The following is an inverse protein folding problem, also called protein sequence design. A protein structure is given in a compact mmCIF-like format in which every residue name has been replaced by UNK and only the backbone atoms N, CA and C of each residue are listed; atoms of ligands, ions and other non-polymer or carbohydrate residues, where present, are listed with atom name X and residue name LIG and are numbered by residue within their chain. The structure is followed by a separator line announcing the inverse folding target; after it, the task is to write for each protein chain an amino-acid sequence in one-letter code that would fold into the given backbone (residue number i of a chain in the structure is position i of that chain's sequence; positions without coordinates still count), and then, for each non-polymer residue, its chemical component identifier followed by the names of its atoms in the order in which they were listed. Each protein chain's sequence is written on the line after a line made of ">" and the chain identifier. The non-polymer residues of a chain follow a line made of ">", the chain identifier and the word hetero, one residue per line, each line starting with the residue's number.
data_IF_789907168818
#
_entry.id   IF_789907168818
#
_cell.length_a   1.000
_cell.length_b   1.000
_cell.length_c   1.000
_cell.angle_alpha   90.00
_cell.angle_beta   90.00
_cell.angle_gamma   90.00
#
_symmetry.space_group_name_H-M   'P 1'
#
loop_
_entity.id
_entity.type
_entity.pdbx_description
1 polymer ?
#
# COMPACT_ATOMS: atom_id res chain seq x y z
N UNK A 1 4.98 -4.21 -21.89
CA UNK A 1 5.54 -2.71 -21.89
C UNK A 1 4.27 -1.74 -20.63
N UNK A 2 3.96 -0.12 -20.97
CA UNK A 2 3.78 0.62 -19.96
C UNK A 2 2.34 0.94 -20.49
N UNK A 3 2.07 0.61 -21.63
CA UNK A 3 0.79 0.57 -22.65
C UNK A 3 0.13 -0.38 -21.71
N UNK A 4 0.76 -1.76 -21.93
CA UNK A 4 -0.58 -3.11 -20.95
C UNK A 4 -0.75 -2.49 -19.55
N UNK A 5 0.72 -2.24 -18.70
CA UNK A 5 0.30 -1.98 -17.60
C UNK A 5 -1.01 -0.60 -17.13
N UNK A 6 -1.27 0.49 -18.52
CA UNK A 6 -2.40 0.95 -18.11
C UNK A 6 -3.46 0.70 -18.47
N UNK A 7 -3.41 -0.52 -19.44
CA UNK A 7 -4.64 -1.25 -19.49
C UNK A 7 -5.19 -2.15 -18.76
N UNK A 8 -4.53 -2.94 -17.81
CA UNK A 8 -4.70 -3.38 -16.85
C UNK A 8 -5.30 -2.36 -15.35
N UNK A 9 -4.88 -1.24 -14.98
CA UNK A 9 -5.21 -0.28 -14.37
C UNK A 9 -6.80 0.27 -14.72
N UNK A 10 -7.01 0.93 -16.51
CA UNK A 10 -8.56 1.22 -16.80
C UNK A 10 -9.61 -0.45 -16.25
N UNK A 11 -9.03 -1.31 -16.95
CA UNK A 11 -9.56 -2.25 -16.72
C UNK A 11 -10.13 -2.64 -15.04
N UNK A 12 -9.20 -2.55 -14.44
CA UNK A 12 -9.22 -2.70 -12.96
C UNK A 12 -10.37 -0.94 -12.41
N UNK A 13 -10.12 -0.19 -12.63
CA UNK A 13 -11.04 0.81 -12.59
C UNK A 13 -12.39 1.03 -13.00
N UNK A 14 -12.57 -0.19 -14.16
CA UNK A 14 -13.92 -0.47 -15.04
C UNK A 14 -14.62 -1.53 -14.18
N UNK A 15 -14.02 -2.07 -13.64
CA UNK A 15 -14.51 -3.87 -12.80
C UNK A 15 -14.47 -3.69 -11.73
N UNK A 16 -13.64 -2.40 -11.02
CA UNK A 16 -14.82 -1.81 -9.23
C UNK A 16 -15.59 -0.95 -9.75
N UNK A 17 -15.85 -0.18 -10.76
CA UNK A 17 -16.69 0.63 -10.40
C UNK A 17 -18.30 0.28 -11.03
N UNK A 18 -18.11 -1.14 -11.69
CA UNK A 18 -18.85 -1.74 -11.85
C UNK A 18 -19.84 -2.94 -10.86
N UNK A 19 -18.59 -3.34 -10.01
CA UNK A 19 -19.12 -4.43 -8.91
C UNK A 19 -19.69 -3.03 -7.65
N UNK A 20 -18.97 -2.32 -7.29
CA UNK A 20 -18.93 -1.40 -6.64
C UNK A 20 -20.21 0.06 -6.48
N UNK A 21 -20.52 0.38 -7.91
CA UNK A 21 -20.91 1.71 -8.13
C UNK A 21 -20.42 2.65 -8.26
N UNK A 22 -19.13 3.07 -7.71
CA UNK A 22 -18.20 3.93 -7.59
C UNK A 22 -16.96 3.75 -7.76
N UNK A 23 -16.52 4.72 -8.28
CA UNK A 23 -15.12 4.48 -8.64
C UNK A 23 -14.30 4.45 -7.48
N UNK A 24 -13.35 3.90 -7.55
CA UNK A 24 -11.60 3.91 -6.81
C UNK A 24 -11.12 4.83 -6.47
N UNK A 25 -11.07 5.95 -5.10
CA UNK A 25 -10.27 6.85 -4.99
C UNK A 25 -9.00 6.56 -4.67
N UNK A 26 -8.70 4.73 -4.08
CA UNK A 26 -6.93 5.07 -4.00
C UNK A 26 -6.56 3.55 -5.04
N UNK A 27 -5.56 3.06 -4.49
CA UNK A 27 -4.52 2.21 -4.94
C UNK A 27 -3.39 1.72 -3.78
N UNK A 28 -3.79 0.44 -4.07
CA UNK A 28 -2.41 -0.64 -3.61
C UNK A 28 -1.98 -1.12 -5.01
N UNK A 29 -1.04 -0.80 -4.56
CA UNK A 29 -0.49 -1.59 -6.23
C UNK A 29 -0.16 -3.24 -6.00
N UNK A 30 -0.28 -4.58 -6.41
CA UNK A 30 0.23 -5.56 -6.01
C UNK A 30 1.94 -5.70 -5.44
N UNK A 31 1.51 -6.45 -4.24
CA UNK A 31 2.76 -6.40 -3.38
C UNK A 31 2.88 -4.93 -2.50
N UNK A 32 2.29 -3.90 -3.00
CA UNK A 32 2.87 -2.61 -2.61
C UNK A 32 4.03 -2.04 -3.28
N UNK A 33 4.02 -3.27 -4.65
CA UNK A 33 5.13 -2.73 -5.51
C UNK A 33 5.42 -1.10 -6.35
N UNK A 34 5.56 -0.41 -6.53
CA UNK A 34 6.28 1.11 -6.75
C UNK A 34 7.95 1.28 -7.27
N UNK A 35 7.82 2.71 -7.65
CA UNK A 35 8.47 3.15 -8.04
C UNK A 35 8.23 4.62 -8.31
N UNK A 36 9.00 5.69 -8.83
CA UNK A 36 8.74 7.32 -9.18
C UNK A 36 7.91 6.87 -10.13
N UNK A 37 8.03 6.15 -11.27
CA UNK A 37 7.38 6.17 -12.61
C UNK A 37 6.00 5.30 -12.21
N UNK A 38 5.84 4.10 -11.25
CA UNK A 38 4.52 3.83 -11.30
C UNK A 38 3.44 4.57 -10.98
N UNK A 39 4.17 5.33 -9.90
CA UNK A 39 3.41 6.47 -9.18
C UNK A 39 3.04 8.00 -10.04
N UNK A 40 3.87 8.06 -10.56
CA UNK A 40 3.45 8.81 -11.85
C UNK A 40 2.46 8.46 -12.51
N UNK A 41 2.67 7.55 -13.32
CA UNK A 41 1.44 6.38 -14.23
C UNK A 41 0.21 6.27 -13.55
N UNK A 42 0.28 5.92 -12.37
CA UNK A 42 -1.13 5.74 -11.50
C UNK A 42 -1.86 7.25 -11.32
N UNK A 43 -0.98 8.34 -10.54
CA UNK A 43 -1.46 9.99 -10.94
C UNK A 43 -2.17 10.30 -12.24
N UNK A 44 -1.46 9.43 -13.22
CA UNK A 44 -2.59 9.98 -14.55
C UNK A 44 -4.07 9.28 -14.80
N UNK A 45 -4.33 8.37 -14.02
CA UNK A 45 -5.79 8.08 -13.78
C UNK A 45 -6.64 8.71 -12.33
N UNK A 46 -6.22 9.55 -12.28
CA UNK A 46 -7.13 10.26 -11.08
C UNK A 46 -7.22 9.62 -9.77
N UNK A 47 -6.32 8.51 -9.69
CA UNK A 47 -6.62 8.40 -8.03
C UNK A 47 -6.04 9.76 -6.97
N UNK A 48 -6.59 9.53 -5.62
CA UNK A 48 -6.53 10.34 -4.82
C UNK A 48 -5.13 10.34 -3.69
N UNK A 49 -4.56 8.57 -4.08
CA UNK A 49 -3.60 8.20 -3.13
C UNK A 49 -3.20 6.98 -3.32
N UNK A 50 -2.14 6.44 -2.92
CA UNK A 50 -1.64 5.32 -3.07
C UNK A 50 -1.26 4.71 -1.87
N UNK A 51 -0.79 3.34 -1.72
CA UNK A 51 -0.21 2.81 -0.56
C UNK A 51 0.89 1.79 -1.34
N UNK A 52 2.03 1.68 -0.36
CA UNK A 52 3.14 0.92 -0.15
C UNK A 52 3.97 0.62 1.14
N UNK A 53 4.97 0.08 1.03
CA UNK A 53 5.69 -0.59 2.48
C UNK A 53 6.08 0.93 3.18
N UNK A 54 6.83 0.94 4.29
CA UNK A 54 7.25 1.77 5.30
C UNK A 54 8.92 1.37 4.34
N UNK A 55 9.63 0.14 4.37
CA UNK A 55 10.71 0.24 4.16
C UNK A 55 10.88 0.81 2.76
N UNK A 56 10.30 1.45 1.35
CA UNK A 56 10.32 2.19 0.17
C UNK A 56 10.30 3.60 1.11
N UNK A 57 9.40 3.97 2.01
CA UNK A 57 9.62 5.19 2.27
C UNK A 57 11.23 5.56 3.12
N UNK A 58 11.71 4.32 3.84
CA UNK A 58 12.89 4.67 4.41
C UNK A 58 14.05 4.78 3.51
N UNK A 59 14.24 3.67 2.52
CA UNK A 59 15.22 4.10 1.42
C UNK A 59 14.86 5.29 0.28
N UNK A 60 13.58 5.62 0.41
CA UNK A 60 13.52 7.28 -0.36
C UNK A 60 14.36 8.48 0.56
N UNK A 61 13.84 8.47 1.74
CA UNK A 61 14.33 9.47 3.03
C UNK A 61 15.66 9.29 2.89
N UNK A 62 16.65 8.14 3.14
CA UNK A 62 17.92 7.87 3.12
C UNK A 62 18.61 8.61 2.01
N UNK A 63 17.69 8.23 0.71
CA UNK A 63 18.53 8.43 -0.24
C UNK A 63 18.47 9.87 -0.48
N UNK A 64 17.25 10.75 0.03
CA UNK A 64 17.38 12.16 -0.52
C UNK A 64 18.22 12.76 1.00
N UNK A 65 18.97 12.04 1.82
CA UNK A 65 19.19 12.71 2.95
C UNK A 65 18.30 13.19 4.39
N UNK A 66 17.68 12.53 3.94
CA UNK A 66 16.38 12.93 5.53
C UNK A 66 16.42 11.47 6.17
N UNK A 67 16.74 11.96 7.46
CA UNK A 67 16.79 10.47 8.52
C UNK A 67 15.40 10.45 8.58
N UNK A 68 15.22 8.80 8.28
CA UNK A 68 13.62 8.10 8.86
C UNK A 68 13.86 8.43 10.19
N UNK A 69 12.08 8.80 11.11
CA UNK A 69 12.08 9.53 12.32
C UNK A 69 10.45 9.61 12.74
N UNK A 70 10.27 9.80 13.51
CA UNK A 70 8.82 10.22 14.33
C UNK A 70 8.64 11.11 13.25
N UNK A 71 9.02 12.40 12.82
CA UNK A 71 8.61 13.44 11.93
C UNK A 71 8.31 13.03 10.65
N UNK A 72 9.12 12.25 10.16
CA UNK A 72 8.93 11.81 8.85
C UNK A 72 8.15 10.35 8.54
N UNK A 73 8.20 9.50 9.51
CA UNK A 73 7.01 8.36 8.98
C UNK A 73 5.67 8.74 9.79
N UNK A 74 4.95 8.14 9.59
CA UNK A 74 3.48 8.12 9.57
C UNK A 74 2.24 9.49 9.14
N UNK A 75 3.44 9.97 8.24
CA UNK A 75 2.13 10.70 7.56
C UNK A 75 2.61 10.80 5.88
N UNK A 76 1.51 11.04 5.37
CA UNK A 76 1.73 11.05 3.41
C UNK A 76 2.64 11.45 2.87
N UNK A 77 2.94 11.38 1.59
CA UNK A 77 3.82 11.99 0.75
C UNK A 77 3.72 12.06 -0.45
N UNK A 78 4.01 13.34 -1.36
CA UNK A 78 3.67 13.65 -2.50
C UNK A 78 5.21 13.01 -3.03
N UNK A 79 5.03 12.07 -4.30
CA UNK A 79 5.61 12.13 -5.05
C UNK A 79 6.49 13.31 -6.23
N UNK A 80 7.71 13.55 -6.61
CA UNK A 80 7.55 14.60 -7.67
C UNK A 80 7.10 14.46 -8.59
N UNK A 81 6.19 15.13 -9.20
CA UNK A 81 5.26 14.99 -10.64
C UNK A 81 4.05 14.30 -10.62
N UNK A 82 3.51 13.74 -9.31
CA UNK A 82 2.56 13.15 -8.75
C UNK A 82 1.74 14.55 -8.01
N UNK A 83 0.41 14.21 -8.19
CA UNK A 83 -0.84 14.80 -7.34
C UNK A 83 -1.53 13.88 -6.16
N UNK A 84 -1.24 12.82 -6.56
CA UNK A 84 -1.47 11.70 -5.45
C UNK A 84 -1.00 11.15 -4.29
N UNK A 85 -1.25 11.49 -3.55
CA UNK A 85 -0.48 11.27 -1.61
C UNK A 85 -0.36 9.65 -1.91
N UNK A 86 0.70 9.28 -1.27
CA UNK A 86 1.54 7.95 -1.31
C UNK A 86 1.33 7.65 0.71
N UNK A 87 0.77 6.95 1.22
CA UNK A 87 0.90 6.14 2.25
C UNK A 87 1.62 5.07 2.68
N UNK A 88 2.21 4.79 3.85
CA UNK A 88 3.20 3.95 4.03
C UNK A 88 2.52 3.48 4.56
N UNK A 89 2.30 1.77 4.79
CA UNK A 89 2.13 0.65 5.31
C UNK A 89 3.22 0.34 7.18
N UNK A 90 2.55 0.91 8.06
CA UNK A 90 3.09 0.43 9.11
C UNK A 90 3.15 -0.59 9.31
N UNK A 91 4.98 -0.93 8.90
CA UNK A 91 4.91 -2.39 9.05
C UNK A 91 4.92 -3.25 10.29
N UNK A 92 5.43 -2.98 11.65
CA UNK A 92 5.33 -3.34 12.99
C UNK A 92 3.79 -3.66 13.34
N UNK A 93 2.96 -3.25 13.13
CA UNK A 93 1.35 -2.68 13.62
C UNK A 93 0.54 -3.69 12.89
N UNK A 94 0.83 -3.38 11.30
CA UNK A 94 0.16 -4.45 10.45
C UNK A 94 0.83 -6.12 10.70
N UNK A 95 1.86 -5.91 10.78
CA UNK A 95 2.65 -7.30 11.00
C UNK A 95 2.47 -8.11 12.16
N UNK A 96 1.51 -7.15 13.46
CA UNK A 96 1.14 -8.21 14.88
C UNK A 96 0.02 -8.74 14.05
N UNK A 97 -0.77 -7.89 13.63
CA UNK A 97 -2.17 -8.06 13.37
C UNK A 97 -2.25 -9.24 12.04
N UNK A 98 -1.19 -9.30 11.02
CA UNK A 98 -0.97 -10.72 10.40
C UNK A 98 -0.21 -11.82 10.61
N UNK A 99 0.56 -11.79 11.66
CA UNK A 99 1.02 -12.87 12.41
C UNK A 99 1.39 -13.31 13.83
N UNK A 100 1.14 -12.17 14.63
CA UNK A 100 1.24 -11.80 15.94
C UNK A 100 -0.19 -12.50 16.47
N UNK A 101 -1.35 -11.23 16.37
CA UNK A 101 -2.41 -11.58 17.16
C UNK A 101 -3.43 -13.08 16.81
N UNK A 102 -3.23 -13.06 15.78
CA UNK A 102 -4.18 -14.91 15.63
C UNK A 102 -3.57 -15.66 16.92
N UNK A 103 -2.48 -15.84 17.42
CA UNK A 103 -2.39 -16.64 18.52
C UNK A 103 -2.39 -16.25 19.78
N UNK A 104 -3.08 -15.04 20.23
CA UNK A 104 -3.60 -14.30 21.52
C UNK A 104 -5.03 -14.48 21.45
N UNK A 105 -5.75 -14.10 22.90
CA UNK A 105 -7.33 -13.86 23.14
C UNK A 105 -7.29 -12.49 22.33
N UNK A 106 -8.28 -12.42 21.67
CA UNK A 106 -9.01 -11.40 21.03
C UNK A 106 -8.70 -9.91 21.63
N UNK A 107 -9.32 -10.07 22.77
CA UNK A 107 -9.17 -8.88 23.55
C UNK A 107 -7.97 -8.57 24.77
N UNK A 108 -6.81 -9.05 24.67
CA UNK A 108 -5.80 -9.02 25.02
C UNK A 108 -5.05 -8.38 23.65
N UNK A 109 -5.07 -8.67 22.40
CA UNK A 109 -4.35 -8.70 21.33
C UNK A 109 -4.98 -7.46 20.90
N UNK A 110 -6.03 -6.74 21.11
CA UNK A 110 -6.78 -5.24 20.90
C UNK A 110 -6.25 -4.33 21.83
N UNK A 111 -5.82 -4.59 23.03
CA UNK A 111 -5.56 -4.21 24.21
C UNK A 111 -3.70 -3.63 24.05
N UNK A 112 -3.29 -4.46 23.17
CA UNK A 112 -2.09 -4.33 23.30
C UNK A 112 -2.07 -3.57 21.96
N UNK A 113 -2.55 -3.98 20.93
CA UNK A 113 -2.53 -2.86 19.49
C UNK A 113 -2.94 -1.29 20.09
N UNK A 114 -3.73 -1.05 20.48
CA UNK A 114 -4.39 0.11 21.31
C UNK A 114 -3.64 1.25 22.04
N UNK A 115 -2.61 0.24 23.08
CA UNK A 115 -1.10 0.75 23.87
C UNK A 115 -0.47 0.95 22.74
N UNK A 116 -0.07 0.41 21.79
CA UNK A 116 1.07 0.96 20.57
C UNK A 116 0.70 2.06 19.59
N UNK A 117 -0.48 2.18 19.70
CA UNK A 117 -0.98 3.46 19.04
C UNK A 117 -0.68 4.71 20.04
N UNK A 118 -1.26 4.37 21.96
CA UNK A 118 -0.93 5.34 22.16
C UNK A 118 0.65 5.95 22.05
N UNK A 119 1.17 5.06 22.43
CA UNK A 119 3.14 4.96 22.46
C UNK A 119 3.09 5.80 21.58
N UNK A 120 2.87 5.85 20.32
CA UNK A 120 3.13 6.30 19.00
C UNK A 120 2.68 7.63 19.04
N UNK A 121 1.16 7.79 19.90
CA UNK A 121 0.81 9.14 19.85
C UNK A 121 1.49 9.60 21.13
N UNK A 122 2.12 9.19 22.11
CA UNK A 122 3.48 10.01 23.30
C UNK A 122 4.58 10.78 22.29
N UNK A 123 5.30 9.30 21.09
CA UNK A 123 6.10 10.14 20.49
C UNK A 123 5.68 10.94 19.78
N UNK A 124 4.89 11.80 19.01
CA UNK A 124 4.45 12.41 18.16
C UNK A 124 3.97 13.63 18.78
N UNK A 125 3.45 13.81 20.35
CA UNK A 125 2.87 14.98 20.34
C UNK A 125 1.40 15.41 19.74
N UNK A 126 0.80 16.63 20.15
CA UNK A 126 -0.34 16.84 19.47
C UNK A 126 -0.72 17.17 17.91
N UNK A 127 0.49 16.78 17.42
CA UNK A 127 0.12 16.81 15.71
C UNK A 127 -0.67 15.92 15.10
N UNK A 128 -2.00 16.75 14.81
CA UNK A 128 -3.08 16.22 14.22
C UNK A 128 -2.92 15.46 12.87
N UNK A 129 -1.85 15.68 11.83
CA UNK A 129 -1.26 15.62 11.14
C UNK A 129 -0.69 13.92 10.73
N UNK A 130 -0.37 13.44 11.59
CA UNK A 130 -0.48 12.07 12.20
C UNK A 130 -1.00 10.94 11.52
N UNK A 131 -0.71 9.98 10.67
CA UNK A 131 -1.37 8.76 10.39
C UNK A 131 -0.72 7.69 10.05
N UNK A 132 -1.03 6.81 11.18
CA UNK A 132 -0.68 5.49 11.09
C UNK A 132 -1.35 4.78 10.20
N UNK A 133 -0.68 4.23 8.94
CA UNK A 133 -1.68 3.18 8.00
C UNK A 133 -1.16 1.85 8.20
N UNK A 134 -2.21 1.60 8.49
CA UNK A 134 -2.50 -0.01 8.86
C UNK A 134 -3.00 -1.21 7.31
N UNK A 135 -2.21 -1.59 6.76
CA UNK A 135 -2.68 -2.12 5.47
C UNK A 135 -2.49 -3.80 5.58
N UNK A 136 -3.39 -3.97 5.21
CA UNK A 136 -3.60 -5.66 5.46
C UNK A 136 -4.48 -6.11 4.06
N UNK A 137 -3.47 -7.61 3.26
CA UNK A 137 -4.05 -8.26 2.57
C UNK A 137 -5.90 -8.42 2.64
N UNK A 138 -6.37 -8.20 1.88
CA UNK A 138 -8.33 -8.31 2.06
C UNK A 138 -8.72 -9.45 1.65
N UNK A 139 -8.09 -10.84 1.10
CA UNK A 139 -8.55 -12.03 1.09
C UNK A 139 -8.01 -12.91 2.19
N UNK A 140 -7.38 -12.57 3.09
CA UNK A 140 -6.60 -14.02 3.51
C UNK A 140 -6.42 -12.98 5.40
N UNK A 141 -6.67 -11.63 5.68
CA UNK A 141 -6.28 -11.06 6.52
C UNK A 141 -7.15 -12.11 7.82
N UNK A 142 -8.02 -13.14 8.19
CA UNK A 142 -8.89 -13.01 9.22
C UNK A 142 -8.84 -14.62 8.80
N UNK A 143 -8.88 -15.26 8.27
CA UNK A 143 -8.46 -16.79 7.62
C UNK A 143 -7.42 -17.56 9.25
N UNK A 144 -6.77 -17.52 9.71
CA UNK A 144 -5.81 -17.55 10.95
C UNK A 144 -6.32 -17.26 12.38
N UNK A 145 -7.32 -16.49 12.15
CA UNK A 145 -8.30 -15.85 13.76
C UNK A 145 -9.12 -17.04 14.30
N UNK A 146 -9.19 -17.29 15.39
CA UNK A 146 -10.49 -17.59 15.94
C UNK A 146 -11.93 -16.94 15.59
N UNK A 147 -12.97 -17.64 15.02
CA UNK A 147 -13.57 -16.85 14.58
C UNK A 147 -13.60 -15.73 13.77
N UNK A 148 -13.03 -15.79 12.62
CA UNK A 148 -12.41 -15.23 11.77
C UNK A 148 -12.51 -13.76 11.90
N UNK A 149 -11.22 -13.58 13.14
CA UNK A 149 -11.16 -12.26 13.66
C UNK A 149 -12.19 -11.68 15.03
N UNK A 150 -13.24 -12.14 14.89
CA UNK A 150 -14.46 -11.33 15.71
C UNK A 150 -14.05 -10.71 16.99
N UNK A 151 -13.56 -11.71 17.74
CA UNK A 151 -13.40 -10.81 18.97
C UNK A 151 -12.05 -10.03 18.69
N UNK A 152 -11.28 -10.36 18.03
CA UNK A 152 -10.12 -9.22 17.83
C UNK A 152 -10.81 -7.67 17.31
N UNK A 153 -11.40 -7.81 16.39
CA UNK A 153 -12.00 -6.50 15.27
C UNK A 153 -13.28 -5.99 16.32
N UNK A 154 -14.07 -6.61 16.94
CA UNK A 154 -14.82 -6.08 18.01
C UNK A 154 -14.20 -5.17 18.90
N UNK A 155 -13.45 -5.79 20.02
CA UNK A 155 -12.57 -4.93 20.87
C UNK A 155 -11.60 -4.04 20.48
N UNK A 156 -10.95 -4.25 19.16
CA UNK A 156 -10.22 -3.19 18.55
C UNK A 156 -11.56 -1.83 18.25
N UNK A 157 -12.24 -2.53 17.47
CA UNK A 157 -13.33 -1.61 16.91
C UNK A 157 -13.92 -0.15 18.52
N UNK A 158 -14.15 -1.30 19.47
CA UNK A 158 -15.16 -0.51 20.78
C UNK A 158 -14.14 0.14 21.48
N UNK A 159 -12.87 -0.01 21.42
CA UNK A 159 -12.01 0.91 22.21
C UNK A 159 -11.40 2.17 21.51
N UNK A 160 -11.33 2.02 19.64
CA UNK A 160 -10.77 3.08 18.78
C UNK A 160 -12.37 4.09 18.70
N UNK A 161 -13.41 4.02 19.07
CA UNK A 161 -14.73 4.40 18.28
C UNK A 161 -14.78 5.77 19.38
N UNK A 162 -14.37 5.76 20.96
CA UNK A 162 -14.84 6.87 21.19
C UNK A 162 -12.75 7.15 22.44
N UNK A 163 -12.07 6.81 21.30
CA UNK A 163 -11.14 7.19 22.11
C UNK A 163 -10.09 8.50 21.87
N UNK A 164 -10.15 8.67 23.23
CA UNK A 164 -9.81 10.89 23.44
C UNK A 164 -8.82 11.19 22.82
N UNK A 165 -7.62 10.33 22.16
CA UNK A 165 -6.43 10.59 21.08
C UNK A 165 -6.52 10.28 20.14
N UNK A 166 -6.76 8.88 19.54
CA UNK A 166 -7.18 7.96 18.45
C UNK A 166 -8.13 8.77 17.72
N UNK A 167 -8.05 8.87 16.19
CA UNK A 167 -9.32 8.77 15.31
C UNK A 167 -9.35 7.68 13.96
N UNK A 168 -9.83 6.82 14.02
CA UNK A 168 -9.90 6.05 13.43
C UNK A 168 -10.83 6.32 12.20
N UNK A 169 -9.88 6.59 11.00
CA UNK A 169 -10.11 7.32 9.16
C UNK A 169 -9.12 6.24 8.38
N UNK A 170 -9.97 6.66 7.06
CA UNK A 170 -10.05 6.12 5.65
C UNK A 170 -8.65 7.07 5.19
N UNK A 171 -7.73 6.23 4.39
CA UNK A 171 -6.73 7.44 3.97
C UNK A 171 -7.66 8.85 3.25
N UNK A 172 -8.52 8.36 2.50
CA UNK A 172 -9.80 9.41 1.96
C UNK A 172 -10.15 10.58 2.60
N UNK A 173 -10.29 9.89 3.92
CA UNK A 173 -10.49 10.97 4.96
C UNK A 173 -9.41 11.83 5.38
N UNK A 174 -8.31 11.09 5.95
CA UNK A 174 -7.11 11.93 5.87
C UNK A 174 -6.51 12.94 5.11
N UNK A 175 -6.54 12.82 4.33
CA UNK A 175 -6.31 13.45 3.20
C UNK A 175 -7.22 14.58 3.00
N UNK A 176 -8.18 14.49 3.46
CA UNK A 176 -9.36 15.90 3.36
C UNK A 176 -9.23 16.63 4.42
N UNK A 177 -8.97 16.46 6.00
CA UNK A 177 -9.31 16.99 7.00
C UNK A 177 -8.17 17.50 7.14
N UNK A 178 -6.86 16.92 7.30
CA UNK A 178 -5.54 17.55 7.78
C UNK A 178 -4.19 17.08 7.20
N UNK A 179 -3.93 15.81 5.84
CA UNK A 179 -2.99 15.55 5.95
C UNK A 179 -2.19 16.54 4.91
N UNK A 180 -1.30 17.13 5.78
CA UNK A 180 -0.09 17.64 4.66
C UNK A 180 0.97 16.82 4.73
N UNK A 181 0.95 16.80 3.33
CA UNK A 181 1.99 15.64 2.38
C UNK A 181 3.13 16.02 2.81
N UNK A 182 3.91 15.39 3.31
CA UNK A 182 5.72 15.54 2.63
C UNK A 182 6.11 15.62 1.11
N UNK A 183 7.13 16.28 0.75
CA UNK A 183 7.44 16.23 -0.69
C UNK A 183 9.16 15.11 -0.83
N UNK A 184 8.73 14.15 -1.87
CA UNK A 184 9.82 13.48 -1.92
C UNK A 184 10.38 13.77 -3.27
N UNK A 185 11.48 13.87 -3.52
CA UNK A 185 11.97 14.10 -5.02
C UNK A 185 11.77 12.78 -5.32
N UNK A 186 11.77 11.78 -5.54
CA UNK A 186 11.94 10.47 -5.95
C UNK A 186 11.35 9.34 -5.05
N UNK A 187 10.91 8.42 -5.55
CA UNK A 187 10.57 6.88 -4.49
C UNK A 187 11.30 6.07 -5.10
N UNK A 188 12.74 5.29 -3.89
CA UNK A 188 12.95 4.34 -4.68
C UNK A 188 12.09 2.92 -5.34
N UNK A 189 12.72 2.12 -5.84
CA UNK A 189 11.91 1.20 -6.83
C UNK A 189 11.69 -0.06 -5.14
N UNK A 190 10.39 -0.66 -5.05
CA UNK A 190 10.70 -1.10 -3.41
C UNK A 190 8.87 -1.76 -3.48
N UNK A 191 8.77 -2.32 -2.76
CA UNK A 191 7.86 -3.47 -2.43
C UNK A 191 7.37 -2.98 -0.83
N UNK A 192 6.86 -3.81 -0.19
CA UNK A 192 6.20 -3.68 1.21
C UNK A 192 7.08 -5.10 1.79
N UNK A 193 7.62 -6.35 0.79
CA UNK A 193 8.24 -6.92 0.97
C UNK A 193 9.97 -6.45 1.14
N UNK A 194 10.37 -6.01 2.41
CA UNK A 194 11.62 -5.87 2.78
C UNK A 194 12.30 -4.15 1.62
N UNK A 195 10.92 -3.63 1.51
CA UNK A 195 10.98 -2.30 0.90
C UNK A 195 11.66 -2.64 -0.28
N UNK A 196 11.86 -3.46 -1.14
CA UNK A 196 12.82 -3.89 -2.43
C UNK A 196 12.04 -4.55 -3.12
N UNK A 197 12.47 -5.23 -4.49
CA UNK A 197 11.93 -5.88 -5.43
C UNK A 197 12.48 -7.11 -5.75
N UNK A 198 13.62 -7.10 -4.88
CA UNK A 198 14.34 -8.43 -5.11
C UNK A 198 13.89 -10.11 -4.86
N UNK A 199 12.55 -10.02 -3.96
CA UNK A 199 11.85 -11.25 -4.09
C UNK A 199 11.79 -11.80 -5.31
N UNK A 200 11.51 -10.86 -6.42
CA UNK A 200 10.91 -11.10 -7.93
C UNK A 200 12.16 -10.72 -8.67
N UNK A 201 12.78 -9.85 -8.95
CA UNK A 201 13.93 -9.53 -9.57
C UNK A 201 15.38 -9.50 -8.96
N UNK A 202 16.70 -9.02 -9.93
CA UNK A 202 18.00 -9.12 -9.76
C UNK A 202 18.82 -10.19 -9.32
N UNK A 203 18.17 -11.20 -9.22
CA UNK A 203 19.38 -12.70 -9.20
C UNK A 203 18.81 -13.40 -10.52
N UNK A 204 20.16 -13.75 -10.91
CA UNK A 204 20.41 -14.27 -12.30
C UNK A 204 19.14 -15.25 -12.94
N UNK A 205 18.84 -15.92 -11.88
CA UNK A 205 17.21 -17.47 -12.37
C UNK A 205 16.12 -16.54 -12.33
N UNK A 206 15.51 -15.79 -11.64
CA UNK A 206 14.54 -14.18 -11.27
C UNK A 206 14.93 -13.72 -12.81
N UNK A 207 16.03 -12.96 -13.24
CA UNK A 207 15.78 -12.00 -14.55
C UNK A 207 16.04 -12.98 -15.24
N UNK A 208 16.44 -14.32 -15.56
CA UNK A 208 16.49 -15.46 -16.67
C UNK A 208 15.01 -15.90 -17.14
N UNK A 209 13.88 -16.17 -15.83
CA UNK A 209 12.52 -16.19 -16.03
C UNK A 209 11.56 -15.22 -16.84
N UNK A 210 12.14 -13.80 -16.40
CA UNK A 210 11.54 -12.46 -16.82
C UNK A 210 12.09 -12.66 -18.09
N UNK A 211 12.96 -12.82 -18.70
CA UNK A 211 13.39 -12.78 -19.81
C UNK A 211 12.46 -14.13 -20.93
N UNK A 212 12.50 -15.00 -20.52
CA UNK A 212 11.97 -16.20 -20.74
C UNK A 212 10.67 -15.57 -20.95
N UNK A 213 9.60 -15.38 -20.36
CA UNK A 213 8.47 -14.62 -20.24
C UNK A 213 8.02 -13.51 -21.42
N UNK A 214 9.18 -12.58 -21.13
CA UNK A 214 9.04 -11.34 -22.34
C UNK A 214 9.74 -12.45 -23.64
N UNK A 215 10.09 -13.30 -24.25
CA UNK A 215 10.39 -13.99 -24.74
C UNK A 215 8.77 -14.65 -25.48
N UNK A 216 8.54 -15.71 -24.68
CA UNK A 216 7.01 -16.32 -25.25
C UNK A 216 5.96 -15.18 -25.41
N UNK A 217 6.14 -14.00 -24.90
CA UNK A 217 5.07 -12.75 -25.16
C UNK A 217 5.33 -12.13 -26.40
N UNK A 218 6.82 -12.20 -26.17
CA UNK A 218 7.21 -11.62 -28.19
C UNK A 218 6.23 -12.48 -28.65
N UNK A 219 6.80 -13.98 -28.88
CA UNK A 219 6.53 -14.65 -30.33
C UNK A 219 4.73 -15.10 -30.22
N UNK A 220 4.53 -14.52 -28.53
CA UNK A 220 2.76 -14.71 -29.36
C UNK A 220 2.25 -13.67 -29.68
N UNK A 221 2.45 -12.11 -29.58
CA UNK A 221 1.99 -11.17 -30.17
C UNK A 221 2.37 -10.79 -31.61
N UNK A 222 3.74 -11.67 -32.42
CA UNK A 222 3.67 -11.71 -33.35
C UNK A 222 2.68 -13.17 -34.27
N UNK A 223 2.26 -13.79 -33.27
CA UNK A 223 1.60 -14.78 -34.08
C UNK A 223 -0.28 -14.35 -34.05
N UNK A 224 -0.09 -13.76 -33.42
CA UNK A 224 -1.56 -12.92 -32.78
C UNK A 224 -1.48 -12.26 -33.99
N UNK A 225 -0.42 -10.90 -34.44
CA UNK A 225 -0.43 -10.01 -35.68
C UNK A 225 -0.83 -10.87 -36.49
N UNK A 226 0.41 -11.68 -37.19
CA UNK A 226 0.49 -12.58 -38.64
C UNK A 226 -0.83 -13.63 -38.60
N UNK A 227 -1.48 -13.97 -37.69
CA UNK A 227 -2.15 -14.64 -37.68
C UNK A 227 -4.01 -14.41 -38.07
N UNK A 228 -3.59 -12.87 -37.81
CA UNK A 228 -5.37 -11.71 -38.14
C UNK A 228 -6.31 -12.33 -37.30
N UNK A 229 -5.83 -12.69 -35.82
CA UNK A 229 -6.37 -12.90 -34.35
C UNK A 229 -6.48 -12.12 -33.46
N UNK A 230 -6.68 -10.60 -33.94
CA UNK A 230 -6.70 -9.56 -33.15
C UNK A 230 -7.75 -9.08 -33.72
N UNK A 231 -9.36 -9.94 -33.24
CA UNK A 231 -10.50 -9.79 -33.28
C UNK A 231 -10.87 -8.92 -31.71
N UNK A 232 -11.37 -7.64 -32.42
CA UNK A 232 -12.34 -6.29 -32.07
C UNK A 232 -12.58 -6.78 -30.82
N UNK A 233 -11.97 -5.98 -29.23
CA UNK A 233 -12.92 -5.58 -28.10
C UNK A 233 -12.75 -4.45 -27.75
#
# INVERSE_FOLDING_TARGET
>A
GESRARWHVARAIQDFTRAFGVRPRGRWPAEGAVSTRTVQMLDSFGFDWLATGEGVLRGSLERSGVEPGPSTLNRPWRVAGSRAATFFRHEELSDRIGFVYSKWHGDDAARDFVQRLEQLADQYGDDPTRTVAIVLDGENAWEHYPYNGWYFLRGLYERLADHPRLRLSTFSQALHEDASAGELTELVAGSWVHGTLSTWIGSPQKNRAWEMLCDAKRTFDQVVVEGGLMDEE
#
